data_IF_036552724936
#
_entry.id   IF_036552724936
#
_cell.length_a   1.000
_cell.length_b   1.000
_cell.length_c   1.000
_cell.angle_alpha   90.00
_cell.angle_beta   90.00
_cell.angle_gamma   90.00
#
_symmetry.space_group_name_H-M   'P 1'
#
loop_
_entity.id
_entity.type
_entity.pdbx_description
1 polymer ?
#
# COMPACT_ATOMS: atom_id res chain seq x y z
N UNK A 1 18.64 -2.71 18.87
CA UNK A 1 19.27 -3.34 19.92
C UNK A 1 21.50 -3.25 19.45
N UNK A 2 21.58 -2.80 18.26
CA UNK A 2 23.32 -2.69 18.06
C UNK A 2 23.27 -1.26 18.24
N UNK A 3 22.41 -0.35 17.96
CA UNK A 3 23.15 1.18 17.60
C UNK A 3 22.97 1.13 19.36
N UNK A 4 22.15 0.98 20.35
CA UNK A 4 21.94 1.12 21.70
C UNK A 4 23.45 0.47 21.96
N UNK A 5 23.59 -1.05 22.09
CA UNK A 5 24.55 -1.37 22.81
C UNK A 5 26.19 -0.67 22.21
N UNK A 6 26.27 -0.30 21.35
CA UNK A 6 26.93 0.49 20.40
C UNK A 6 27.22 1.78 21.11
N UNK A 7 26.21 2.45 21.88
CA UNK A 7 26.47 3.88 22.50
C UNK A 7 26.27 3.55 24.04
N UNK A 8 25.87 1.88 24.59
CA UNK A 8 26.60 1.88 25.62
C UNK A 8 28.16 2.01 25.76
N UNK A 9 28.66 1.21 24.69
CA UNK A 9 30.25 1.02 24.50
C UNK A 9 30.82 2.14 24.81
N UNK A 10 30.40 2.67 23.93
CA UNK A 10 31.15 4.51 23.75
C UNK A 10 30.25 5.29 25.36
N UNK A 11 30.27 4.37 26.53
CA UNK A 11 29.66 5.13 27.58
C UNK A 11 28.40 5.65 28.47
N UNK A 12 27.43 5.60 27.01
CA UNK A 12 26.38 6.66 27.24
C UNK A 12 25.52 5.50 28.73
N UNK A 13 24.98 6.55 29.66
CA UNK A 13 24.37 5.67 30.38
C UNK A 13 22.58 5.44 29.42
N UNK A 14 22.43 4.40 30.05
CA UNK A 14 20.95 3.78 29.33
C UNK A 14 20.28 4.95 29.06
N UNK A 15 19.23 5.65 29.74
CA UNK A 15 18.53 6.61 29.21
C UNK A 15 18.55 7.56 28.14
N UNK A 16 20.01 8.12 28.12
CA UNK A 16 20.83 8.54 26.78
C UNK A 16 20.94 7.83 25.67
N UNK A 17 21.34 6.69 25.96
CA UNK A 17 21.54 5.44 25.28
C UNK A 17 20.37 5.50 23.79
N UNK A 18 19.20 5.09 24.46
CA UNK A 18 18.05 4.84 24.07
C UNK A 18 17.76 6.30 23.28
N UNK A 19 17.44 7.20 23.92
CA UNK A 19 16.93 8.45 22.98
C UNK A 19 17.63 8.87 21.80
N UNK A 20 19.12 8.56 22.23
CA UNK A 20 20.50 9.00 21.11
C UNK A 20 19.83 7.84 19.76
N UNK A 21 19.92 6.37 20.09
CA UNK A 21 19.25 5.36 19.42
C UNK A 21 18.36 6.02 18.12
N UNK A 22 17.14 6.85 18.81
CA UNK A 22 16.21 6.64 17.59
C UNK A 22 16.12 8.47 17.10
N UNK A 23 17.34 9.11 17.51
CA UNK A 23 17.48 10.34 16.95
C UNK A 23 18.70 10.23 15.92
N UNK A 24 19.22 9.33 15.87
CA UNK A 24 20.94 8.75 14.96
C UNK A 24 20.12 7.99 13.59
N UNK A 25 19.49 7.22 14.00
CA UNK A 25 18.95 6.31 12.96
C UNK A 25 17.16 6.45 12.05
N UNK A 26 16.56 6.29 13.15
CA UNK A 26 14.97 6.38 12.18
C UNK A 26 15.23 7.73 11.94
N UNK A 27 15.26 8.78 12.66
CA UNK A 27 14.67 10.37 12.51
C UNK A 27 15.78 10.82 11.52
N UNK A 28 17.25 10.56 10.70
CA UNK A 28 17.64 11.07 9.60
C UNK A 28 17.26 10.09 8.24
N UNK A 29 16.57 9.39 8.67
CA UNK A 29 16.32 7.81 7.17
C UNK A 29 14.84 8.55 7.28
N UNK A 30 13.64 8.70 8.31
CA UNK A 30 12.64 9.57 7.70
C UNK A 30 12.93 11.16 7.35
N UNK A 31 13.30 11.76 7.49
CA UNK A 31 13.76 13.02 6.86
C UNK A 31 14.51 12.83 5.46
N UNK A 32 15.11 11.82 5.12
CA UNK A 32 15.73 11.46 3.88
C UNK A 32 14.85 11.26 3.04
N UNK A 33 13.81 10.20 3.52
CA UNK A 33 12.57 9.77 2.51
C UNK A 33 11.52 11.09 2.21
N UNK A 34 11.41 11.58 3.51
CA UNK A 34 10.68 13.29 3.24
C UNK A 34 11.12 13.99 1.73
N UNK A 35 12.13 13.88 2.04
CA UNK A 35 12.99 14.97 1.00
C UNK A 35 12.56 13.92 -0.55
N UNK A 36 13.28 13.08 -0.56
CA UNK A 36 12.85 11.82 -1.78
C UNK A 36 11.36 12.48 -2.22
N UNK A 37 10.57 12.24 -1.32
CA UNK A 37 9.30 12.16 -1.48
C UNK A 37 9.09 13.47 -2.35
N UNK A 38 9.67 14.30 -1.72
CA UNK A 38 8.89 16.17 -2.11
C UNK A 38 9.79 16.24 -3.89
N UNK A 39 10.88 15.61 -3.50
CA UNK A 39 11.69 15.88 -5.21
C UNK A 39 11.30 15.20 -6.12
N UNK A 40 10.65 13.39 -5.46
CA UNK A 40 10.68 12.82 -6.79
C UNK A 40 8.48 12.39 -6.42
N UNK A 41 8.21 13.14 -5.99
CA UNK A 41 6.40 13.05 -6.01
C UNK A 41 6.33 13.93 -6.60
N UNK A 42 5.48 13.36 -8.06
CA UNK A 42 5.48 13.72 -9.65
C UNK A 42 4.17 13.46 -9.87
N UNK A 43 3.38 12.97 -8.70
CA UNK A 43 1.64 12.36 -8.95
C UNK A 43 0.50 13.29 -7.89
N UNK A 44 -0.62 14.33 -8.66
CA UNK A 44 -1.39 14.75 -7.79
C UNK A 44 -2.92 14.08 -8.23
N UNK A 45 -3.94 14.23 -7.33
CA UNK A 45 -4.79 13.51 -8.17
C UNK A 45 -5.94 13.48 -9.26
N UNK A 46 -5.25 13.76 -10.13
CA UNK A 46 -6.04 14.34 -11.32
C UNK A 46 -4.66 14.21 -12.62
N UNK A 47 -3.52 13.52 -12.02
CA UNK A 47 -2.65 13.40 -13.02
C UNK A 47 -1.30 13.54 -12.72
N UNK A 48 -0.46 14.34 -13.40
CA UNK A 48 1.23 14.18 -13.50
C UNK A 48 0.95 16.24 -12.70
N UNK A 49 1.86 15.96 -11.68
CA UNK A 49 1.70 17.44 -11.36
C UNK A 49 1.92 18.85 -12.15
N UNK A 50 2.62 18.68 -12.88
CA UNK A 50 2.27 19.62 -13.81
C UNK A 50 1.26 20.11 -14.80
N UNK A 51 0.67 19.13 -14.91
CA UNK A 51 -0.96 19.39 -15.11
C UNK A 51 -2.07 20.32 -13.67
N UNK A 52 -1.60 20.35 -12.83
CA UNK A 52 -2.47 20.87 -11.45
C UNK A 52 -3.00 21.83 -12.01
N UNK A 53 -2.78 22.72 -12.37
CA UNK A 53 -3.79 23.90 -13.56
C UNK A 53 -4.53 23.40 -14.34
N UNK A 54 -4.39 22.11 -14.85
CA UNK A 54 -5.19 21.72 -16.08
C UNK A 54 -6.51 20.94 -15.74
N UNK A 55 -6.54 20.43 -14.40
CA UNK A 55 -7.28 19.80 -14.25
C UNK A 55 -9.18 20.01 -14.19
N UNK A 56 -9.78 19.32 -15.58
CA UNK A 56 -11.22 19.67 -15.22
C UNK A 56 -11.90 19.54 -13.69
N UNK A 57 -12.09 21.15 -13.42
CA UNK A 57 -12.63 21.12 -12.35
C UNK A 57 -13.85 20.31 -12.39
N UNK A 58 -13.97 18.96 -11.89
CA UNK A 58 -14.75 18.00 -11.61
C UNK A 58 -16.31 19.10 -10.09
N UNK A 59 -16.85 19.37 -10.78
CA UNK A 59 -18.66 19.96 -10.18
C UNK A 59 -18.32 20.97 -9.37
N UNK A 60 -17.54 21.65 -9.07
CA UNK A 60 -17.52 22.76 -7.60
C UNK A 60 -18.54 23.97 -8.50
N UNK A 61 -19.92 23.52 -8.67
CA UNK A 61 -21.24 24.54 -8.63
C UNK A 61 -21.70 24.64 -7.25
N UNK A 62 -21.99 25.12 -6.18
CA UNK A 62 -23.15 24.79 -5.11
C UNK A 62 -24.17 25.09 -5.37
N UNK A 63 -24.29 25.46 -6.53
CA UNK A 63 -25.94 25.62 -7.22
C UNK A 63 -26.62 24.54 -7.70
N UNK A 64 -26.44 23.65 -7.32
CA UNK A 64 -27.47 22.43 -8.17
C UNK A 64 -28.37 21.67 -7.01
N UNK A 65 -28.14 22.00 -5.93
CA UNK A 65 -28.91 22.05 -5.01
C UNK A 65 -30.21 22.70 -5.11
N UNK A 66 -31.53 21.97 -5.75
CA UNK A 66 -32.91 22.76 -5.59
C UNK A 66 -33.81 22.25 -7.15
N UNK A 67 -34.15 20.94 -8.13
CA UNK A 67 -35.01 20.74 -8.64
C UNK A 67 -35.59 18.93 -8.25
N UNK A 68 -36.40 18.88 -7.17
CA UNK A 68 -36.98 17.28 -7.20
C UNK A 68 -38.37 18.05 -7.29
N UNK A 69 -38.57 18.14 -8.65
CA UNK A 69 -40.09 18.25 -9.26
C UNK A 69 -40.35 17.04 -10.15
N UNK A 70 -41.97 16.20 -9.68
CA UNK A 70 -42.19 15.54 -10.70
C UNK A 70 -42.58 16.01 -11.88
N UNK A 71 -42.46 14.85 -13.03
CA UNK A 71 -42.95 15.49 -14.26
C UNK A 71 -44.27 15.87 -14.48
N UNK A 72 -44.26 17.17 -14.52
CA UNK A 72 -45.76 17.44 -15.33
C UNK A 72 -45.92 18.00 -16.80
N UNK A 73 -47.03 17.03 -17.27
CA UNK A 73 -46.85 17.08 -18.44
C UNK A 73 -47.47 18.30 -19.34
N UNK A 74 -47.87 18.73 -20.69
CA UNK A 74 -47.67 20.03 -21.39
C UNK A 74 -46.93 21.13 -21.55
N UNK A 75 -45.77 20.06 -23.03
CA UNK A 75 -45.02 21.09 -23.46
C UNK A 75 -45.55 21.92 -25.15
N UNK A 76 -47.16 22.30 -25.64
CA UNK A 76 -47.47 22.85 -26.78
C UNK A 76 -47.72 24.10 -27.21
N UNK A 77 -47.06 25.12 -26.42
CA UNK A 77 -47.38 25.97 -26.63
C UNK A 77 -46.26 27.39 -26.27
N UNK A 78 -45.18 27.14 -27.52
CA UNK A 78 -43.94 28.46 -27.63
C UNK A 78 -43.48 28.46 -28.73
N UNK A 79 -43.15 29.93 -28.77
CA UNK A 79 -43.35 30.57 -30.77
C UNK A 79 -41.63 30.47 -30.76
N UNK A 80 -41.48 29.75 -31.68
CA UNK A 80 -39.92 29.59 -32.63
C UNK A 80 -39.09 31.15 -32.10
N UNK A 81 -39.41 31.98 -32.18
CA UNK A 81 -38.61 33.17 -31.95
C UNK A 81 -37.91 32.82 -30.39
N UNK A 82 -38.79 32.00 -29.46
CA UNK A 82 -37.89 31.84 -28.63
C UNK A 82 -37.27 30.04 -28.59
N UNK A 83 -37.28 29.47 -29.49
CA UNK A 83 -36.22 28.55 -29.69
C UNK A 83 -34.86 28.65 -30.44
N UNK A 84 -34.95 29.71 -31.32
CA UNK A 84 -34.12 30.02 -32.07
C UNK A 84 -32.73 30.92 -30.73
N UNK A 85 -32.86 32.18 -30.18
CA UNK A 85 -32.51 32.52 -29.18
C UNK A 85 -31.66 31.67 -28.22
N UNK A 86 -32.48 30.31 -27.67
CA UNK A 86 -31.59 29.49 -26.62
C UNK A 86 -30.39 28.38 -27.97
N UNK A 87 -30.60 28.26 -29.02
CA UNK A 87 -29.85 27.83 -29.76
C UNK A 87 -28.53 28.27 -30.20
N UNK A 88 -29.29 29.98 -30.34
CA UNK A 88 -27.80 31.11 -30.79
C UNK A 88 -26.69 30.86 -29.33
N UNK A 89 -27.61 30.96 -28.30
CA UNK A 89 -26.64 30.84 -26.99
C UNK A 89 -26.15 29.99 -26.41
N UNK A 90 -26.75 28.52 -26.97
CA UNK A 90 -25.79 27.24 -26.45
C UNK A 90 -24.97 27.16 -27.82
N UNK A 91 -24.57 28.09 -28.91
CA UNK A 91 -23.84 28.32 -30.10
C UNK A 91 -22.36 28.93 -29.33
N UNK A 92 -22.47 30.57 -28.71
CA UNK A 92 -21.71 30.61 -28.09
C UNK A 92 -20.58 30.10 -27.36
N UNK A 93 -21.33 29.61 -26.59
CA UNK A 93 -20.26 28.66 -25.52
C UNK A 93 -19.30 27.43 -25.84
N UNK A 94 -19.59 26.56 -27.15
CA UNK A 94 -18.58 26.13 -28.20
C UNK A 94 -17.90 27.03 -28.54
N UNK A 95 -16.40 27.79 -28.04
CA UNK A 95 -15.74 27.89 -29.00
C UNK A 95 -14.09 28.04 -28.30
N UNK A 96 -12.96 27.63 -29.30
CA UNK A 96 -11.84 27.13 -28.79
C UNK A 96 -11.23 25.65 -27.54
N UNK A 97 -10.69 25.48 -27.66
CA UNK A 97 -9.36 24.90 -29.22
C UNK A 97 -9.12 23.40 -28.88
N UNK A 98 -9.21 22.51 -30.57
CA UNK A 98 -8.97 21.47 -30.49
C UNK A 98 -7.46 21.43 -30.73
N UNK A 99 -6.40 20.76 -30.23
CA UNK A 99 -5.10 19.94 -30.29
C UNK A 99 -4.85 18.36 -30.02
N UNK A 100 -4.94 17.82 -31.00
CA UNK A 100 -4.10 16.47 -31.50
C UNK A 100 -3.95 15.32 -30.92
N UNK A 101 -4.43 14.25 -31.50
CA UNK A 101 -4.91 13.23 -31.76
C UNK A 101 -3.62 11.95 -31.38
N UNK A 102 -3.44 11.12 -30.28
CA UNK A 102 -2.68 10.28 -30.59
C UNK A 102 -2.98 8.70 -30.61
N UNK A 103 -2.90 8.31 -31.62
CA UNK A 103 -3.35 7.00 -31.76
C UNK A 103 -1.93 5.96 -31.56
N UNK A 104 -3.16 5.41 -30.16
CA UNK A 104 -2.51 3.90 -29.71
C UNK A 104 -4.39 3.78 -29.12
N UNK A 105 -4.56 2.40 -29.28
CA UNK A 105 -5.97 2.09 -29.21
C UNK A 105 -6.10 2.18 -27.47
N UNK A 106 -6.88 3.15 -27.29
CA UNK A 106 -7.14 3.12 -25.75
C UNK A 106 -8.27 1.68 -25.02
N UNK A 107 -7.22 0.90 -23.99
CA UNK A 107 -7.86 0.37 -23.48
C UNK A 107 -9.28 1.12 -22.41
N UNK A 108 -9.81 1.46 -23.29
CA UNK A 108 -11.42 1.71 -22.04
C UNK A 108 -11.88 1.06 -21.30
N UNK A 109 -11.12 0.38 -19.86
CA UNK A 109 -11.83 0.20 -19.23
C UNK A 109 -12.97 1.47 -18.43
N UNK A 110 -14.27 0.63 -18.41
CA UNK A 110 -15.29 2.17 -18.45
C UNK A 110 -15.83 1.50 -16.84
N UNK A 111 -14.38 1.79 -15.91
CA UNK A 111 -13.88 1.52 -14.41
C UNK A 111 -13.73 2.76 -13.71
N UNK A 112 -12.85 3.22 -14.40
CA UNK A 112 -11.91 4.52 -13.83
C UNK A 112 -12.65 6.17 -13.97
N UNK A 113 -14.00 5.90 -14.30
CA UNK A 113 -14.85 7.22 -13.77
C UNK A 113 -15.21 7.07 -12.62
N UNK A 114 -14.40 7.60 -11.90
CA UNK A 114 -14.99 7.87 -10.33
C UNK A 114 -15.50 8.74 -10.62
N UNK A 115 -16.88 9.02 -10.24
CA UNK A 115 -17.78 10.06 -10.00
C UNK A 115 -17.86 9.61 -8.14
N UNK A 116 -17.27 10.92 -7.80
CA UNK A 116 -16.78 11.45 -6.24
C UNK A 116 -18.23 12.00 -5.53
N UNK A 117 -19.16 10.63 -5.59
CA UNK A 117 -20.65 11.47 -4.80
C UNK A 117 -19.98 11.68 -3.59
N UNK A 118 -20.63 12.78 -2.73
CA UNK A 118 -20.48 12.97 -1.49
C UNK A 118 -20.50 11.89 -0.26
N UNK A 119 -19.71 11.74 0.69
CA UNK A 119 -19.98 10.67 1.15
C UNK A 119 -21.17 10.74 2.29
N UNK A 120 -22.14 10.21 1.48
CA UNK A 120 -23.43 10.37 2.58
C UNK A 120 -23.36 8.87 3.60
N UNK A 121 -23.57 9.44 4.92
CA UNK A 121 -23.47 7.88 5.81
C UNK A 121 -24.35 6.62 5.08
N UNK A 122 -25.26 6.71 4.43
CA UNK A 122 -25.73 5.75 3.57
C UNK A 122 -25.36 5.13 2.88
N UNK A 123 -24.48 5.89 2.07
CA UNK A 123 -23.38 5.39 0.95
C UNK A 123 -22.65 4.77 1.57
N UNK A 124 -21.54 5.20 2.61
CA UNK A 124 -20.72 4.49 3.71
C UNK A 124 -21.11 3.57 3.97
N UNK A 125 -22.28 3.33 4.76
CA UNK A 125 -22.81 2.10 5.18
C UNK A 125 -22.85 0.61 4.12
N UNK A 126 -23.35 1.23 3.38
CA UNK A 126 -23.44 0.31 1.87
C UNK A 126 -22.23 0.24 1.27
N UNK A 127 -21.21 0.66 1.16
CA UNK A 127 -19.81 -0.07 0.52
C UNK A 127 -18.96 -0.84 1.58
N UNK A 128 -19.33 -0.31 3.17
CA UNK A 128 -18.65 -1.18 4.24
C UNK A 128 -19.30 -2.09 4.21
N UNK A 129 -21.01 -2.16 4.24
CA UNK A 129 -21.17 -3.84 4.06
C UNK A 129 -21.22 -4.80 3.18
N UNK A 130 -20.46 -3.88 2.27
CA UNK A 130 -20.28 -4.81 0.96
C UNK A 130 -19.12 -5.49 1.41
N UNK A 131 -18.52 -7.19 1.03
CA UNK A 131 -17.75 -7.86 1.72
C UNK A 131 -16.23 -7.38 0.68
N UNK A 132 -16.62 -7.37 -0.47
CA UNK A 132 -15.71 -6.80 -1.49
C UNK A 132 -14.35 -6.00 -0.99
N UNK A 133 -15.07 -5.00 -0.29
CA UNK A 133 -14.04 -3.50 0.15
C UNK A 133 -13.21 -4.12 1.21
N UNK A 134 -13.70 -5.76 2.26
CA UNK A 134 -12.58 -6.10 2.87
C UNK A 134 -11.42 -6.60 2.41
N UNK A 135 -11.77 -7.40 1.32
CA UNK A 135 -10.91 -8.50 0.74
C UNK A 135 -9.59 -7.66 0.29
N UNK A 136 -9.22 -6.26 0.09
CA UNK A 136 -8.03 -6.04 0.13
C UNK A 136 -7.32 -5.44 1.25
N UNK A 137 -8.20 -5.29 2.17
CA UNK A 137 -8.21 -4.70 3.98
C UNK A 137 -7.75 -5.57 4.52
N UNK A 138 -8.11 -6.98 4.25
CA UNK A 138 -7.61 -8.56 5.20
C UNK A 138 -6.30 -9.04 4.44
N UNK A 139 -6.27 -8.66 2.93
CA UNK A 139 -5.03 -9.30 2.56
C UNK A 139 -3.97 -8.25 3.37
N UNK A 140 -4.19 -6.84 3.54
CA UNK A 140 -3.60 -5.91 4.23
C UNK A 140 -3.21 -6.30 5.56
N UNK A 141 -3.89 -6.44 5.83
CA UNK A 141 -3.92 -6.48 7.93
C UNK A 141 -3.25 -7.99 8.07
N UNK A 142 -3.38 -8.81 7.46
CA UNK A 142 -2.82 -10.67 7.44
C UNK A 142 -0.98 -10.72 7.05
N UNK A 143 -0.71 -9.49 5.50
CA UNK A 143 0.28 -9.28 5.17
C UNK A 143 1.98 -8.54 6.31
N UNK A 144 1.18 -7.18 6.17
CA UNK A 144 1.53 -6.34 7.60
C UNK A 144 1.52 -6.78 8.82
N UNK A 145 0.55 -7.25 9.21
CA UNK A 145 0.36 -8.08 10.46
C UNK A 145 1.55 -8.86 10.91
N UNK A 146 1.56 -9.82 9.64
CA UNK A 146 2.76 -10.99 10.16
C UNK A 146 4.41 -10.14 9.99
N UNK A 147 4.40 -9.41 9.02
CA UNK A 147 5.86 -8.50 8.76
C UNK A 147 5.79 -7.75 10.20
N UNK A 148 4.87 -7.11 10.90
CA UNK A 148 5.05 -6.40 12.12
C UNK A 148 5.36 -7.45 13.64
N UNK A 149 4.73 -8.61 13.36
CA UNK A 149 4.98 -9.49 14.23
C UNK A 149 6.31 -10.43 14.09
N UNK A 150 6.55 -10.38 12.99
CA UNK A 150 8.20 -11.39 12.88
C UNK A 150 9.15 -10.35 12.93
N UNK A 151 9.27 -8.70 12.73
CA UNK A 151 10.27 -8.05 13.37
C UNK A 151 10.31 -7.60 14.83
N UNK A 152 8.93 -7.61 15.61
CA UNK A 152 8.76 -7.22 16.59
C UNK A 152 9.39 -8.61 17.92
N UNK A 153 9.19 -9.73 17.49
CA UNK A 153 9.37 -10.91 18.39
C UNK A 153 10.13 -11.77 17.36
N UNK A 154 11.26 -11.55 16.03
CA UNK A 154 11.90 -12.95 15.65
C UNK A 154 13.25 -13.12 16.47
N UNK A 155 13.69 -11.68 16.95
CA UNK A 155 14.83 -11.50 17.74
C UNK A 155 14.48 -12.54 18.96
N UNK A 156 13.63 -11.97 20.14
CA UNK A 156 13.11 -12.95 21.64
C UNK A 156 13.02 -14.20 21.21
N UNK A 157 12.70 -14.91 19.71
CA UNK A 157 12.49 -16.00 19.50
C UNK A 157 13.72 -16.84 19.39
N UNK A 158 14.56 -16.21 18.95
CA UNK A 158 15.95 -17.06 18.55
C UNK A 158 17.02 -16.89 19.30
N UNK A 159 16.76 -15.35 20.41
CA UNK A 159 17.75 -15.45 21.86
C UNK A 159 17.04 -16.99 22.87
N UNK A 160 15.68 -16.92 23.01
CA UNK A 160 15.42 -17.61 23.76
C UNK A 160 15.70 -19.10 23.47
N UNK A 161 15.51 -19.75 22.03
CA UNK A 161 16.20 -20.98 21.98
C UNK A 161 17.35 -21.11 21.61
N UNK A 162 18.25 -20.02 21.21
CA UNK A 162 19.58 -20.53 21.04
C UNK A 162 20.59 -19.81 22.21
N UNK A 163 20.16 -18.83 22.89
CA UNK A 163 20.87 -18.65 24.28
C UNK A 163 21.50 -19.63 25.02
N UNK A 164 22.88 -19.65 25.40
CA UNK A 164 23.62 -20.80 26.31
C UNK A 164 23.72 -22.12 25.54
N UNK A 165 23.19 -22.30 23.77
CA UNK A 165 23.30 -23.41 23.46
C UNK A 165 24.07 -23.46 22.16
N UNK A 166 24.14 -22.33 21.78
CA UNK A 166 24.99 -21.98 20.70
C UNK A 166 26.60 -21.08 20.93
N UNK A 167 27.61 -21.41 21.12
CA UNK A 167 28.70 -20.98 21.36
C UNK A 167 28.48 -19.23 21.27
N UNK A 168 28.58 -18.20 22.18
CA UNK A 168 28.62 -16.93 21.67
C UNK A 168 27.18 -15.97 21.16
N UNK A 169 26.08 -16.95 21.61
CA UNK A 169 24.68 -16.69 20.95
C UNK A 169 24.19 -15.35 22.24
N UNK A 170 24.39 -14.10 21.78
CA UNK A 170 23.88 -13.47 22.65
C UNK A 170 22.26 -12.76 22.09
N UNK A 171 21.81 -11.75 22.51
CA UNK A 171 21.05 -10.45 22.15
C UNK A 171 21.53 -9.90 21.34
N UNK A 172 22.63 -9.38 21.02
CA UNK A 172 23.15 -8.53 19.61
C UNK A 172 22.99 -9.60 18.48
N UNK A 173 23.93 -11.05 18.68
CA UNK A 173 23.75 -11.95 17.80
C UNK A 173 21.94 -12.09 17.18
N UNK A 174 20.99 -12.57 18.05
CA UNK A 174 19.69 -12.65 17.47
C UNK A 174 19.20 -11.20 16.92
N UNK A 175 19.55 -10.10 17.28
CA UNK A 175 19.04 -8.93 16.71
C UNK A 175 19.98 -9.03 15.43
N UNK A 176 21.14 -9.14 15.54
CA UNK A 176 21.60 -9.35 13.58
C UNK A 176 20.91 -9.94 12.74
N UNK A 177 20.56 -11.06 12.97
CA UNK A 177 19.84 -12.37 12.14
C UNK A 177 18.27 -11.69 11.86
N UNK A 178 17.17 -11.38 12.89
CA UNK A 178 16.64 -10.27 13.00
C UNK A 178 16.62 -9.15 12.05
N UNK A 179 17.21 -8.69 12.18
CA UNK A 179 17.91 -7.39 10.93
C UNK A 179 17.92 -7.60 9.48
N UNK A 180 17.93 -9.02 9.54
CA UNK A 180 18.56 -9.61 7.75
C UNK A 180 16.45 -9.32 7.18
N UNK A 181 15.50 -9.29 7.64
CA UNK A 181 14.56 -9.23 7.60
C UNK A 181 13.66 -7.67 7.12
N UNK A 182 14.22 -7.45 8.35
CA UNK A 182 13.88 -5.81 7.93
C UNK A 182 14.85 -4.64 6.67
N UNK A 183 15.88 -5.98 6.41
CA UNK A 183 17.01 -5.20 5.16
C UNK A 183 16.26 -5.96 3.76
N UNK A 184 15.43 -7.13 4.07
CA UNK A 184 14.62 -7.78 3.45
C UNK A 184 13.35 -7.42 2.78
N UNK A 185 13.10 -6.35 3.43
CA UNK A 185 11.96 -5.34 2.71
C UNK A 185 12.48 -4.54 1.83
N UNK A 186 13.55 -3.24 1.82
CA UNK A 186 14.32 -2.65 1.04
C UNK A 186 14.30 -3.57 -0.47
N UNK A 187 14.44 -4.79 -0.45
CA UNK A 187 14.77 -5.23 -1.85
C UNK A 187 13.32 -5.95 -2.26
N UNK A 188 12.17 -6.66 -1.52
CA UNK A 188 11.10 -7.09 -1.64
C UNK A 188 10.23 -6.13 -2.03
N UNK A 189 10.22 -5.06 -1.55
CA UNK A 189 9.00 -4.42 -1.73
C UNK A 189 8.84 -3.24 -3.55
N UNK A 190 10.10 -3.04 -3.55
CA UNK A 190 10.07 -2.29 -5.28
C UNK A 190 10.57 -3.63 -6.27
N UNK A 191 10.84 -4.75 -5.98
CA UNK A 191 10.49 -5.76 -6.48
C UNK A 191 9.24 -6.80 -6.68
N UNK A 192 8.27 -6.43 -5.39
CA UNK A 192 7.19 -7.22 -5.42
C UNK A 192 6.05 -5.94 -6.34
N UNK A 193 6.34 -4.58 -6.25
CA UNK A 193 5.87 -3.18 -7.44
C UNK A 193 5.95 -3.85 -8.82
N UNK A 194 7.54 -4.05 -8.75
CA UNK A 194 7.54 -4.83 -10.45
C UNK A 194 7.33 -5.78 -11.23
N UNK A 195 7.28 -6.93 -10.10
CA UNK A 195 6.42 -8.14 -10.35
C UNK A 195 4.94 -7.96 -10.77
N UNK A 196 4.29 -7.11 -9.83
CA UNK A 196 2.81 -6.45 -10.04
C UNK A 196 2.37 -6.07 -11.24
N UNK A 197 3.24 -5.32 -11.67
CA UNK A 197 3.36 -4.37 -12.96
C UNK A 197 3.51 -5.69 -14.31
N UNK A 198 4.34 -6.12 -13.81
CA UNK A 198 4.15 -7.26 -14.96
C UNK A 198 3.41 -8.30 -15.18
N UNK A 199 2.78 -8.66 -13.91
CA UNK A 199 1.38 -9.75 -14.01
C UNK A 199 -0.11 -8.83 -14.47
N UNK A 200 -0.02 -7.81 -14.55
CA UNK A 200 -0.80 -7.07 -14.76
C UNK A 200 -1.07 -6.71 -16.26
N UNK A 201 0.44 -6.33 -16.93
CA UNK A 201 0.75 -5.88 -18.16
C UNK A 201 0.36 -7.87 -18.89
N UNK A 202 0.29 -8.66 -18.19
CA UNK A 202 -0.19 -10.43 -18.90
C UNK A 202 -1.12 -9.78 -18.84
N UNK A 203 -1.69 -9.96 -17.74
CA UNK A 203 -3.34 -10.92 -17.32
C UNK A 203 -4.19 -10.01 -16.61
N UNK A 204 -4.18 -8.54 -16.71
CA UNK A 204 -5.05 -7.59 -16.03
C UNK A 204 -5.01 -7.87 -14.69
N UNK A 205 -6.27 -7.13 -14.37
CA UNK A 205 -6.81 -6.99 -13.00
C UNK A 205 -7.41 -8.57 -12.34
N UNK A 206 -7.61 -9.56 -13.20
CA UNK A 206 -8.05 -10.81 -12.30
C UNK A 206 -6.57 -11.51 -12.50
N UNK A 207 -5.28 -10.78 -13.03
CA UNK A 207 -3.75 -11.55 -12.49
C UNK A 207 -3.20 -11.40 -11.26
N UNK A 208 -3.50 -10.24 -11.01
CA UNK A 208 -2.74 -9.38 -9.42
C UNK A 208 -3.65 -10.25 -8.49
N UNK A 209 -4.95 -10.37 -8.73
CA UNK A 209 -6.00 -11.12 -7.85
C UNK A 209 -5.40 -12.55 -7.29
N UNK A 210 -5.10 -12.87 -7.90
CA UNK A 210 -4.75 -15.06 -8.28
C UNK A 210 -3.23 -14.45 -7.77
N UNK A 211 -2.50 -13.55 -8.23
CA UNK A 211 -0.89 -13.32 -7.70
C UNK A 211 -0.59 -13.05 -6.06
N UNK A 212 -1.71 -12.07 -5.64
CA UNK A 212 -1.67 -11.84 -4.66
C UNK A 212 -2.47 -13.56 -3.29
N UNK A 213 -3.02 -13.64 -4.07
CA UNK A 213 -3.59 -15.18 -3.46
C UNK A 213 -2.38 -15.85 -3.41
N UNK A 214 -2.00 -16.28 -4.29
CA UNK A 214 -0.54 -17.17 -4.52
C UNK A 214 0.54 -16.82 -3.22
N UNK A 215 0.65 -15.63 -3.67
CA UNK A 215 1.28 -15.21 -1.93
C UNK A 215 1.42 -15.51 -0.78
N UNK A 216 -0.13 -15.06 -0.62
CA UNK A 216 -0.50 -15.38 0.48
C UNK A 216 -0.46 -16.73 1.05
N UNK A 217 -1.01 -17.51 0.26
CA UNK A 217 -0.83 -19.28 0.69
C UNK A 217 0.41 -19.65 0.70
N UNK A 218 1.21 -19.21 -0.49
CA UNK A 218 3.20 -19.49 0.24
C UNK A 218 3.70 -18.96 1.39
N UNK A 219 3.10 -18.23 1.56
CA UNK A 219 3.95 -17.03 2.70
C UNK A 219 2.94 -18.37 3.92
N UNK A 220 1.34 -18.51 3.72
CA UNK A 220 0.61 -19.35 5.24
C UNK A 220 1.50 -20.52 5.08
N UNK A 221 1.54 -21.14 4.29
CA UNK A 221 2.12 -22.66 4.15
C UNK A 221 4.01 -22.45 4.54
N UNK A 222 4.44 -21.44 4.57
CA UNK A 222 5.52 -21.57 4.90
C UNK A 222 5.87 -21.59 6.41
N UNK A 223 4.96 -20.23 6.97
CA UNK A 223 4.88 -19.84 8.48
C UNK A 223 4.15 -21.39 9.09
N UNK A 224 3.37 -22.25 8.75
CA UNK A 224 3.15 -23.45 8.99
C UNK A 224 4.16 -24.39 9.03
N UNK A 225 4.80 -24.41 7.80
CA UNK A 225 5.94 -25.80 8.07
C UNK A 225 6.84 -25.21 8.91
N UNK A 226 7.27 -24.03 9.14
CA UNK A 226 8.43 -23.25 10.31
C UNK A 226 7.82 -23.82 11.67
N UNK A 227 6.92 -23.78 12.22
CA UNK A 227 5.70 -23.57 12.88
C UNK A 227 5.98 -25.11 13.23
N UNK A 228 5.48 -26.14 12.33
CA UNK A 228 5.77 -27.34 12.92
C UNK A 228 7.21 -27.65 12.79
N UNK A 229 8.38 -27.64 12.35
CA UNK A 229 9.55 -27.62 12.54
C UNK A 229 10.24 -27.29 13.57
N UNK A 230 9.94 -26.05 14.19
CA UNK A 230 9.69 -25.87 15.36
C UNK A 230 9.46 -26.68 16.67
N UNK A 231 8.24 -27.03 16.23
CA UNK A 231 7.20 -27.88 17.35
C UNK A 231 7.65 -29.62 17.48
N UNK A 232 8.66 -30.17 16.15
CA UNK A 232 9.16 -31.07 16.18
C UNK A 232 10.56 -31.33 16.75
N UNK A 233 11.28 -30.31 16.50
CA UNK A 233 12.51 -29.85 17.90
C UNK A 233 12.14 -29.54 18.97
N UNK A 234 11.72 -30.52 20.13
CA UNK A 234 11.93 -30.16 21.29
C UNK A 234 12.86 -30.90 22.04
N UNK A 235 13.36 -30.38 23.40
CA UNK A 235 15.18 -30.95 23.45
C UNK A 235 15.09 -32.33 23.77
N UNK A 236 16.65 -32.56 23.22
CA UNK A 236 17.74 -32.46 23.28
C UNK A 236 18.10 -31.64 21.54
N UNK A 237 17.35 -31.82 20.67
CA UNK A 237 17.43 -31.84 19.52
C UNK A 237 17.35 -29.78 19.30
N UNK A 238 18.38 -29.63 18.76
CA UNK A 238 18.22 -27.99 18.63
C UNK A 238 17.57 -27.74 16.63
N UNK A 239 16.45 -26.67 16.57
CA UNK A 239 16.52 -26.78 15.38
C UNK A 239 17.72 -25.95 14.60
N UNK A 240 17.86 -26.59 13.40
CA UNK A 240 19.00 -25.58 12.62
C UNK A 240 18.81 -24.27 12.33
N UNK A 241 19.46 -23.12 12.82
CA UNK A 241 19.53 -21.95 12.86
C UNK A 241 19.19 -21.41 11.03
N UNK A 242 20.48 -21.66 10.33
CA UNK A 242 19.64 -22.32 8.69
C UNK A 242 18.53 -22.10 8.09
N UNK A 243 17.96 -23.07 8.69
CA UNK A 243 16.53 -23.91 8.30
C UNK A 243 15.32 -22.86 8.52
N UNK A 244 15.47 -21.91 9.89
CA UNK A 244 14.66 -21.41 10.16
C UNK A 244 14.99 -20.28 10.04
N UNK A 245 16.15 -19.58 10.14
CA UNK A 245 15.93 -18.42 9.01
C UNK A 245 15.28 -18.57 7.28
N UNK A 246 15.77 -19.90 7.23
CA UNK A 246 15.27 -20.01 5.58
C UNK A 246 14.03 -19.72 5.65
N UNK A 247 13.13 -20.79 6.05
CA UNK A 247 11.36 -20.84 6.42
C UNK A 247 10.72 -19.35 6.51
N UNK A 248 11.44 -18.56 7.23
CA UNK A 248 10.48 -17.31 7.77
C UNK A 248 11.07 -16.33 6.69
N UNK A 249 12.40 -16.79 5.88
CA UNK A 249 12.61 -15.80 4.85
C UNK A 249 11.26 -15.84 3.86
N UNK A 250 11.21 -17.12 3.49
CA UNK A 250 10.64 -17.57 2.36
C UNK A 250 9.35 -16.94 2.95
N UNK A 251 8.61 -17.05 3.82
CA UNK A 251 7.44 -16.62 4.39
C UNK A 251 8.04 -15.24 4.11
N UNK A 252 8.35 -14.11 4.71
CA UNK A 252 8.88 -13.01 4.58
C UNK A 252 8.90 -11.81 3.13
N UNK A 253 9.56 -12.91 2.14
CA UNK A 253 9.27 -12.69 0.71
C UNK A 253 8.48 -12.59 0.14
N UNK A 254 7.24 -13.45 0.68
CA UNK A 254 5.94 -13.70 -0.48
C UNK A 254 5.00 -12.72 0.65
N UNK A 255 5.60 -11.96 2.06
CA UNK A 255 4.64 -11.28 2.59
C UNK A 255 4.40 -9.93 2.11
N UNK A 256 5.53 -9.43 1.10
CA UNK A 256 5.99 -7.87 0.08
C UNK A 256 5.70 -8.24 -1.15
N UNK A 257 5.41 -9.60 -1.49
CA UNK A 257 5.34 -9.69 -3.08
C UNK A 257 3.76 -9.58 -3.67
#
# INVERSE_FOLDING_TARGET
>A
VAVYEGLRHLGLTQHVAWRVSFVTVPAPVLIFVAVLTLIFGQDHPAGRWADRHNIPAAGLSPDDDLDNSPPSESDDDMSDLEKEKKREQKKKERVSVHVVESEQPPIESVVDVAVNEALTWKTALAIVSNPLTWLPALAYVTTFGFELALDTKMADILYMMYNGKLNGFNQQTAGYYTSIFGFLNIVTRPFGGYVGDVVYRRWGTQGKKWWTLACGLIMGVSTIAGGFYLAGHKAPTLPELSVVMGVFSVAAIFSEL
#
